data_IF_171331367563
#
_entry.id   IF_171331367563
#
_cell.length_a   1.000
_cell.length_b   1.000
_cell.length_c   1.000
_cell.angle_alpha   90.00
_cell.angle_beta   90.00
_cell.angle_gamma   90.00
#
_symmetry.space_group_name_H-M   'P 1'
#
loop_
_entity.id
_entity.type
_entity.pdbx_description
1 polymer ?
#
# COMPACT_ATOMS: atom_id res chain seq x y z
N UNK A 1 -3.07 -13.09 5.92
CA UNK A 1 -1.92 -13.42 4.52
C UNK A 1 -1.45 -12.17 3.62
N UNK A 2 -0.39 -12.00 3.94
CA UNK A 2 -0.16 -11.25 2.94
C UNK A 2 0.78 -11.89 1.34
N UNK A 3 0.44 -11.36 -0.12
CA UNK A 3 1.07 -11.95 -0.96
C UNK A 3 1.47 -10.71 -1.67
N UNK A 4 2.61 -10.46 -1.96
CA UNK A 4 3.31 -9.32 -2.74
C UNK A 4 3.40 -9.66 -3.82
N UNK A 5 3.22 -8.44 -4.71
CA UNK A 5 2.95 -8.42 -6.14
C UNK A 5 3.55 -7.46 -6.90
N UNK A 6 5.39 -7.61 -6.53
CA UNK A 6 6.11 -6.35 -7.22
C UNK A 6 6.06 -6.62 -8.36
N UNK A 7 5.77 -6.86 -9.51
CA UNK A 7 6.21 -7.63 -10.70
C UNK A 7 5.05 -6.56 -11.83
N UNK A 8 3.71 -6.76 -10.99
CA UNK A 8 2.30 -6.22 -11.84
C UNK A 8 2.56 -4.93 -12.93
N UNK A 9 3.49 -3.80 -12.59
CA UNK A 9 3.79 -2.72 -13.52
C UNK A 9 4.97 -3.01 -14.03
N UNK A 10 5.92 -3.62 -13.61
CA UNK A 10 6.98 -4.01 -14.57
C UNK A 10 7.02 -4.94 -15.45
N UNK A 11 5.67 -5.73 -15.45
CA UNK A 11 5.79 -6.62 -16.04
C UNK A 11 5.03 -5.97 -17.60
N UNK A 12 4.23 -4.96 -17.82
CA UNK A 12 3.53 -4.70 -18.65
C UNK A 12 4.25 -5.11 -19.97
N UNK A 13 3.70 -5.62 -20.74
CA UNK A 13 3.80 -5.43 -22.30
C UNK A 13 4.35 -4.13 -22.68
N UNK A 14 5.30 -4.20 -23.58
CA UNK A 14 5.93 -2.63 -24.50
C UNK A 14 4.63 -1.86 -25.61
N UNK A 15 4.06 -2.94 -25.85
CA UNK A 15 2.94 -2.69 -26.17
C UNK A 15 1.64 -2.13 -25.44
N UNK A 16 1.05 -1.07 -26.15
CA UNK A 16 0.09 -0.81 -24.84
C UNK A 16 -1.28 -1.68 -25.34
N UNK A 17 -1.36 -2.11 -26.58
CA UNK A 17 -2.38 -2.44 -26.86
C UNK A 17 -2.72 -4.10 -26.57
N UNK A 18 -1.41 -4.79 -25.76
CA UNK A 18 -1.40 -5.99 -25.41
C UNK A 18 -1.16 -5.91 -23.22
N UNK A 19 -1.69 -4.65 -23.15
CA UNK A 19 -1.98 -4.29 -21.86
C UNK A 19 -2.67 -5.32 -21.04
N UNK A 20 -4.09 -4.79 -21.91
CA UNK A 20 -5.50 -5.70 -21.18
C UNK A 20 -5.87 -7.10 -20.69
N UNK A 21 -4.75 -7.54 -22.17
CA UNK A 21 -4.47 -9.35 -21.58
C UNK A 21 -3.38 -9.14 -20.74
N UNK A 22 -2.85 -8.82 -20.66
CA UNK A 22 -1.62 -9.06 -19.25
C UNK A 22 -2.30 -8.85 -18.14
N UNK A 23 -2.80 -7.93 -17.94
CA UNK A 23 -3.90 -7.47 -16.67
C UNK A 23 -5.06 -8.65 -16.29
N UNK A 24 -5.67 -8.93 -17.16
CA UNK A 24 -6.75 -9.80 -16.87
C UNK A 24 -6.31 -11.26 -16.50
N UNK A 25 -4.92 -11.37 -17.21
CA UNK A 25 -4.12 -12.74 -16.86
C UNK A 25 -3.30 -12.57 -15.37
N UNK A 26 -3.05 -11.15 -15.15
CA UNK A 26 -2.17 -11.31 -13.75
C UNK A 26 -2.93 -11.39 -12.87
N UNK A 27 -3.87 -10.30 -12.84
CA UNK A 27 -5.42 -10.76 -12.00
C UNK A 27 -6.17 -11.92 -11.39
N UNK A 28 -5.91 -12.36 -12.74
CA UNK A 28 -6.67 -14.04 -12.40
C UNK A 28 -5.43 -14.69 -11.73
N UNK A 29 -4.31 -14.68 -11.70
CA UNK A 29 -3.46 -15.11 -11.21
C UNK A 29 -3.19 -15.12 -9.68
N UNK A 30 -3.18 -13.83 -8.96
CA UNK A 30 -3.48 -13.15 -7.99
C UNK A 30 -4.82 -13.46 -7.29
N UNK A 31 -5.84 -13.80 -8.07
CA UNK A 31 -7.12 -14.27 -7.54
C UNK A 31 -7.40 -15.72 -7.38
N UNK A 32 -6.52 -16.44 -8.49
CA UNK A 32 -6.41 -18.08 -7.95
C UNK A 32 -5.26 -18.35 -7.16
N UNK A 33 -4.37 -17.79 -6.71
CA UNK A 33 -3.10 -17.83 -5.41
C UNK A 33 -3.79 -17.45 -4.17
N UNK A 34 -5.01 -16.73 -3.65
CA UNK A 34 -6.19 -16.34 -2.88
C UNK A 34 -7.24 -17.42 -2.81
N UNK A 35 -7.72 -18.06 -3.59
CA UNK A 35 -9.23 -18.82 -3.33
C UNK A 35 -8.84 -19.56 -2.43
N UNK A 36 -9.81 -20.19 -1.81
CA UNK A 36 -9.91 -21.55 -0.99
C UNK A 36 -9.61 -20.90 0.33
N UNK A 37 -9.06 -20.00 0.88
CA UNK A 37 -8.93 -19.35 1.91
C UNK A 37 -10.85 -19.40 2.81
N UNK A 38 -10.57 -19.19 4.22
CA UNK A 38 -11.75 -19.21 5.18
C UNK A 38 -11.96 -17.56 4.87
N UNK A 39 -13.16 -17.21 5.12
CA UNK A 39 -14.21 -15.89 4.65
C UNK A 39 -13.48 -14.83 5.65
N UNK A 40 -12.79 -15.22 6.56
CA UNK A 40 -12.66 -14.51 7.73
C UNK A 40 -11.00 -14.00 7.37
N UNK A 41 -10.69 -14.92 6.31
CA UNK A 41 -8.89 -14.90 6.17
C UNK A 41 -8.66 -13.55 5.49
N UNK A 42 -7.93 -12.25 5.59
CA UNK A 42 -7.66 -10.96 5.73
C UNK A 42 -6.39 -11.28 4.74
N UNK A 43 -7.24 -10.81 3.06
CA UNK A 43 -6.09 -10.94 2.24
C UNK A 43 -5.31 -9.70 1.67
N UNK A 44 -3.60 -9.47 2.10
CA UNK A 44 -3.10 -8.39 1.91
C UNK A 44 -1.86 -8.01 0.36
N UNK A 45 -1.88 -7.25 0.24
CA UNK A 45 -1.19 -7.16 -1.10
C UNK A 45 0.38 -6.02 -0.77
N UNK A 46 1.25 -6.00 -1.71
CA UNK A 46 2.03 -4.88 -1.81
C UNK A 46 2.70 -4.87 -2.95
N UNK A 47 2.68 -3.17 -3.02
CA UNK A 47 3.52 -2.87 -4.24
C UNK A 47 4.23 -2.04 -4.57
N UNK A 48 5.61 -2.53 -4.62
CA UNK A 48 6.64 -1.67 -4.79
C UNK A 48 6.60 -0.58 -5.60
N UNK A 49 7.28 0.49 -5.82
CA UNK A 49 7.46 1.24 -6.95
C UNK A 49 6.53 1.80 -8.36
N UNK A 50 5.41 1.47 -7.56
CA UNK A 50 4.31 1.77 -8.84
C UNK A 50 3.83 3.13 -9.03
N UNK A 51 3.45 3.66 -10.51
CA UNK A 51 2.90 4.30 -10.77
C UNK A 51 1.58 3.53 -11.18
N UNK A 52 0.38 4.63 -10.31
CA UNK A 52 -0.82 3.30 -10.33
C UNK A 52 -1.94 3.70 -11.30
N UNK A 53 -1.96 5.36 -11.88
CA UNK A 53 -3.12 6.26 -12.73
C UNK A 53 -3.23 5.20 -13.57
N UNK A 54 -2.56 4.45 -14.16
CA UNK A 54 -2.53 3.56 -15.71
C UNK A 54 -3.30 2.13 -15.84
N UNK A 55 -3.03 1.65 -14.08
CA UNK A 55 -3.76 0.16 -14.22
C UNK A 55 -4.48 0.23 -12.26
N UNK A 56 -5.08 1.17 -12.23
CA UNK A 56 -5.63 1.17 -10.88
C UNK A 56 -6.82 0.35 -10.81
N UNK A 57 -7.64 -0.07 -11.92
CA UNK A 57 -8.72 -0.64 -12.35
C UNK A 57 -8.16 -2.12 -12.00
N UNK A 58 -7.02 -2.70 -12.90
CA UNK A 58 -6.85 -4.09 -12.56
C UNK A 58 -6.49 -3.81 -11.08
N UNK A 59 -5.97 -3.08 -10.50
CA UNK A 59 -5.22 -3.16 -9.22
C UNK A 59 -6.59 -3.46 -8.48
N UNK A 60 -7.81 -2.95 -8.74
CA UNK A 60 -8.97 -3.00 -7.62
C UNK A 60 -9.46 -4.65 -7.72
N UNK A 61 -9.43 -4.66 -9.34
CA UNK A 61 -9.49 -6.12 -9.68
C UNK A 61 -8.95 -7.22 -9.13
N UNK A 62 -7.72 -7.14 -8.37
CA UNK A 62 -6.91 -8.25 -7.60
C UNK A 62 -8.05 -8.57 -6.78
N UNK A 63 -9.02 -7.80 -6.12
CA UNK A 63 -10.17 -7.99 -4.64
C UNK A 63 -8.89 -8.26 -3.64
N UNK A 64 -8.19 -8.04 -2.82
CA UNK A 64 -7.12 -7.77 -1.84
C UNK A 64 -7.78 -6.64 -1.09
N UNK A 65 -8.19 -7.65 0.42
CA UNK A 65 -9.30 -6.65 1.24
C UNK A 65 -7.49 -5.72 1.76
N UNK A 66 -6.56 -5.99 1.85
CA UNK A 66 -5.86 -4.23 1.97
C UNK A 66 -4.86 -4.38 0.80
N UNK A 67 -4.73 -3.04 0.32
CA UNK A 67 -3.21 -3.24 -0.95
C UNK A 67 -2.51 -2.17 -0.06
N UNK A 68 -0.87 -2.42 0.31
CA UNK A 68 -0.11 -1.40 0.96
C UNK A 68 0.96 -0.80 -0.27
N UNK A 69 1.16 0.05 -0.28
CA UNK A 69 1.60 1.30 -1.09
C UNK A 69 2.63 2.10 -0.60
N UNK A 70 3.96 2.87 -0.98
CA UNK A 70 5.16 3.20 -1.11
C UNK A 70 4.47 4.71 -1.12
N UNK A 71 4.47 5.44 -0.19
CA UNK A 71 4.10 6.87 -0.38
C UNK A 71 4.61 8.40 0.32
N UNK A 72 5.55 7.09 1.32
CA UNK A 72 6.14 8.27 2.19
C UNK A 72 7.43 9.61 1.32
N UNK A 73 7.71 8.56 0.55
CA UNK A 73 8.66 9.75 -0.27
C UNK A 73 7.97 11.41 -1.11
N UNK A 74 7.03 10.66 -1.72
CA UNK A 74 6.41 10.92 -2.45
C UNK A 74 5.26 12.67 -1.87
N UNK A 75 5.08 12.44 -0.71
CA UNK A 75 4.38 12.72 0.36
C UNK A 75 3.09 13.06 0.03
N UNK A 76 2.60 11.73 0.36
CA UNK A 76 1.57 11.13 -0.64
C UNK A 76 0.63 11.21 -1.98
N UNK A 77 1.53 11.86 -2.81
CA UNK A 77 1.08 12.58 -3.99
C UNK A 77 0.27 11.42 -5.02
N UNK A 78 1.19 10.43 -4.36
CA UNK A 78 0.94 9.00 -5.37
C UNK A 78 -0.73 8.74 -5.10
N UNK A 79 -1.27 9.38 -3.95
CA UNK A 79 -2.39 8.86 -3.91
C UNK A 79 -3.66 9.66 -4.58
N UNK A 80 -3.38 10.60 -5.43
CA UNK A 80 -4.21 11.41 -6.64
C UNK A 80 -4.38 10.75 -7.59
N UNK A 81 -3.80 9.47 -7.36
CA UNK A 81 -4.64 8.40 -8.64
C UNK A 81 -5.49 7.60 -7.72
N UNK A 82 -5.84 7.95 -6.40
CA UNK A 82 -7.47 7.81 -6.29
C UNK A 82 -8.42 8.34 -6.24
N UNK A 83 -7.80 9.73 -6.14
CA UNK A 83 -8.82 11.01 -6.10
C UNK A 83 -10.31 10.80 -7.59
N UNK A 84 -9.33 10.19 -8.40
CA UNK A 84 -10.26 9.67 -9.58
C UNK A 84 -11.12 8.58 -9.65
N UNK A 85 -10.84 7.85 -8.92
CA UNK A 85 -10.86 6.41 -8.74
C UNK A 85 -11.29 5.80 -7.29
N UNK A 86 -12.63 5.47 -7.50
CA UNK A 86 -13.69 4.73 -6.17
C UNK A 86 -12.73 3.57 -5.89
N UNK A 87 -11.77 3.26 -4.98
CA UNK A 87 -11.05 2.35 -4.48
C UNK A 87 -12.01 1.38 -3.45
N UNK A 88 -12.32 0.46 -3.85
CA UNK A 88 -13.35 -0.74 -2.91
C UNK A 88 -12.67 -0.63 -2.05
N UNK A 89 -11.52 -1.63 -1.62
CA UNK A 89 -10.57 -2.02 -0.35
C UNK A 89 -10.05 -0.98 0.50
N UNK A 90 -9.47 -1.70 1.61
CA UNK A 90 -8.69 -0.74 2.35
C UNK A 90 -7.15 -0.36 1.86
N UNK A 91 -6.38 0.49 2.12
CA UNK A 91 -5.22 1.19 1.54
C UNK A 91 -4.27 1.42 3.10
N UNK A 92 -3.15 0.81 2.45
CA UNK A 92 -2.50 1.36 3.45
C UNK A 92 -0.89 1.69 2.77
N UNK A 93 -0.96 3.45 2.92
CA UNK A 93 -0.05 4.14 2.54
C UNK A 93 1.42 4.33 3.33
N UNK A 94 2.44 4.06 2.92
CA UNK A 94 3.50 4.41 3.74
C UNK A 94 3.93 5.44 4.33
N UNK A 95 4.33 5.43 5.39
CA UNK A 95 4.35 6.41 6.45
C UNK A 95 6.51 6.42 6.75
N UNK A 96 7.01 5.26 6.24
CA UNK A 96 7.97 4.96 6.60
C UNK A 96 9.22 4.79 5.66
N UNK A 97 10.07 5.52 4.92
CA UNK A 97 10.89 5.13 4.22
C UNK A 97 12.29 4.29 4.67
N UNK A 98 11.81 2.91 3.95
CA UNK A 98 13.08 1.88 4.84
C UNK A 98 14.33 1.73 4.23
N UNK A 99 14.64 2.77 3.30
CA UNK A 99 15.69 3.17 2.09
C UNK A 99 16.46 4.35 3.16
N UNK A 100 15.89 5.08 4.56
CA UNK A 100 16.29 6.12 5.26
C UNK A 100 17.11 5.35 6.29
N UNK A 101 18.22 5.62 6.94
CA UNK A 101 18.56 5.40 8.04
C UNK A 101 18.18 6.08 9.42
N UNK A 102 17.31 7.07 9.03
CA UNK A 102 16.52 7.94 9.87
C UNK A 102 15.88 7.14 10.37
N UNK A 103 15.06 7.58 11.67
CA UNK A 103 13.89 6.79 12.42
C UNK A 103 13.28 8.48 12.42
N UNK A 104 11.76 7.31 11.81
CA UNK A 104 10.68 8.57 11.43
C UNK A 104 10.04 9.28 12.61
N UNK A 105 9.75 10.16 12.75
CA UNK A 105 8.62 10.90 14.29
C UNK A 105 7.46 10.87 14.07
N UNK A 106 6.50 10.43 15.26
CA UNK A 106 5.46 10.26 15.05
C UNK A 106 4.63 11.63 14.65
N UNK A 107 5.04 12.46 14.90
CA UNK A 107 3.97 13.46 14.20
C UNK A 107 4.40 13.53 12.59
N UNK A 108 5.45 13.11 11.95
CA UNK A 108 5.84 13.38 10.96
C UNK A 108 4.75 12.19 10.29
N UNK A 109 4.67 10.78 10.77
CA UNK A 109 3.54 10.28 10.60
C UNK A 109 2.70 10.12 10.04
N UNK A 110 1.59 11.24 11.41
CA UNK A 110 0.43 11.65 11.88
C UNK A 110 -0.15 12.40 10.32
N UNK A 111 1.09 14.02 10.26
CA UNK A 111 1.13 14.14 9.24
C UNK A 111 0.89 13.80 7.68
N UNK A 112 1.25 12.46 7.44
CA UNK A 112 1.22 12.11 6.42
C UNK A 112 0.03 11.25 6.25
N UNK A 113 -0.29 10.74 7.46
CA UNK A 113 -1.75 10.21 7.60
C UNK A 113 -3.06 10.78 7.89
N UNK A 114 -2.98 11.94 8.17
CA UNK A 114 -3.68 13.36 7.75
C UNK A 114 -3.91 13.67 6.12
N UNK A 115 -3.00 13.72 5.88
CA UNK A 115 -2.55 13.83 4.54
C UNK A 115 -3.47 13.04 3.40
N UNK A 116 -3.47 11.74 3.79
CA UNK A 116 -3.99 10.55 2.67
C UNK A 116 -5.65 10.57 3.81
N UNK A 117 -6.06 10.93 4.58
CA UNK A 117 -7.59 10.77 5.11
C UNK A 117 -7.95 12.59 4.45
N UNK A 118 -7.34 13.03 3.93
CA UNK A 118 -8.16 14.21 2.52
C UNK A 118 -8.76 13.64 1.46
N UNK A 119 -8.15 12.59 1.45
CA UNK A 119 -8.36 11.49 -0.26
C UNK A 119 -9.32 10.44 -0.19
N UNK A 120 -9.06 9.58 1.50
CA UNK A 120 -9.37 8.24 1.70
C UNK A 120 -10.11 8.64 2.32
N UNK A 121 -11.34 7.44 2.77
CA UNK A 121 -11.72 7.32 4.36
C UNK A 121 -11.12 6.64 5.19
N UNK A 122 -11.16 7.60 6.69
CA UNK A 122 -10.11 7.38 7.68
C UNK A 122 -10.03 5.91 7.94
N UNK A 123 -11.49 5.53 8.06
CA UNK A 123 -11.85 3.84 8.56
C UNK A 123 -11.33 2.97 7.48
N UNK A 124 -10.62 3.29 6.43
CA UNK A 124 -9.81 2.22 5.48
C UNK A 124 -8.53 2.26 5.08
N UNK A 125 -7.69 3.71 6.30
CA UNK A 125 -6.41 3.56 6.26
C UNK A 125 -5.73 3.17 7.23
N UNK A 126 -4.81 2.32 6.71
CA UNK A 126 -3.42 0.81 7.14
C UNK A 126 -2.41 2.20 7.72
N UNK A 127 -1.89 1.88 9.03
CA UNK A 127 -0.49 2.77 9.04
C UNK A 127 0.87 1.44 8.71
N UNK A 128 1.69 1.66 8.01
CA UNK A 128 2.58 1.08 7.41
C UNK A 128 4.16 1.94 6.90
N UNK A 129 4.88 0.62 6.91
CA UNK A 129 6.01 1.01 6.38
C UNK A 129 5.73 1.23 4.58
N UNK A 130 7.05 1.71 4.16
CA UNK A 130 6.57 2.17 2.47
C UNK A 130 7.01 0.55 2.08
N UNK A 131 7.93 -0.29 2.40
CA UNK A 131 7.84 -1.63 2.07
C UNK A 131 8.72 -2.68 3.39
N UNK A 132 9.32 -3.83 2.70
CA UNK A 132 9.59 -4.72 3.72
C UNK A 132 11.01 -4.10 4.40
N UNK A 133 11.36 -4.25 5.86
CA UNK A 133 11.89 -4.10 6.65
C UNK A 133 13.53 -4.28 6.61
N UNK A 134 13.57 -5.24 5.61
CA UNK A 134 14.40 -6.12 5.33
C UNK A 134 16.17 -5.67 5.14
N UNK A 135 16.21 -4.48 4.86
CA UNK A 135 17.76 -3.69 4.66
C UNK A 135 18.39 -2.64 6.12
N UNK A 136 16.65 -2.70 6.64
CA UNK A 136 17.25 -1.91 8.32
C UNK A 136 17.74 -3.21 9.32
N UNK A 137 18.34 -2.69 10.26
CA UNK A 137 18.71 -3.34 11.58
C UNK A 137 17.96 -3.30 12.15
N UNK A 138 17.89 -4.38 13.30
CA UNK A 138 16.59 -4.22 14.25
C UNK A 138 16.71 -3.53 15.46
N UNK A 139 17.92 -2.59 15.84
CA UNK A 139 17.60 -1.65 16.05
C UNK A 139 16.98 -0.62 16.06
N UNK A 140 16.85 -0.27 14.65
CA UNK A 140 16.84 1.01 13.32
C UNK A 140 14.67 0.66 13.38
N UNK A 141 14.98 -0.66 13.78
CA UNK A 141 13.80 -1.29 13.10
C UNK A 141 12.46 -1.20 14.58
N UNK A 142 13.28 -1.32 15.34
CA UNK A 142 11.84 -1.71 16.35
C UNK A 142 11.56 -0.05 16.96
N UNK A 143 12.43 0.99 16.84
CA UNK A 143 12.02 2.30 17.40
C UNK A 143 11.20 2.86 16.29
N UNK A 144 11.33 2.60 14.70
CA UNK A 144 10.34 3.06 14.11
C UNK A 144 9.00 2.53 13.65
N UNK A 145 8.88 0.98 13.90
CA UNK A 145 7.84 0.10 14.70
C UNK A 145 7.22 1.13 15.69
N UNK A 146 7.68 0.86 16.65
CA UNK A 146 7.16 1.61 17.97
C UNK A 146 6.99 2.90 17.53
N UNK A 147 6.82 3.86 16.83
CA UNK A 147 6.91 5.40 16.39
C UNK A 147 5.14 5.01 15.47
N UNK A 148 5.38 4.35 14.35
CA UNK A 148 4.71 3.81 13.95
C UNK A 148 3.04 3.56 14.41
N UNK A 149 3.14 2.13 15.83
CA UNK A 149 1.74 2.14 16.76
C UNK A 149 1.68 3.53 17.56
N UNK A 150 2.47 4.14 17.89
CA UNK A 150 2.08 5.12 18.70
C UNK A 150 1.35 6.39 17.70
N UNK A 151 2.11 6.37 16.23
CA UNK A 151 0.82 7.79 15.24
C UNK A 151 -0.42 7.00 15.15
N UNK A 152 -0.76 5.52 14.79
CA UNK A 152 -1.81 4.74 15.08
C UNK A 152 -2.49 5.18 15.85
N UNK A 153 -2.40 5.35 17.30
CA UNK A 153 -3.18 5.51 18.35
C UNK A 153 -3.41 6.80 18.46
N UNK A 154 -2.94 7.93 17.92
CA UNK A 154 -2.80 9.07 18.17
C UNK A 154 -3.92 9.23 17.38
N UNK A 155 -3.53 8.98 15.85
CA UNK A 155 -4.82 8.85 14.96
C UNK A 155 -6.21 8.71 14.85
N UNK A 156 -6.36 6.95 15.99
CA UNK A 156 -7.62 7.07 16.38
C UNK A 156 -8.15 7.63 17.42
N UNK A 157 -7.90 8.21 17.89
CA UNK A 157 -7.93 9.14 19.12
C UNK A 157 -8.49 10.52 19.08
N UNK A 158 -7.94 10.66 17.74
CA UNK A 158 -8.49 12.17 17.02
C UNK A 158 -10.11 11.97 15.85
N UNK A 159 -10.10 10.36 15.90
CA UNK A 159 -10.83 10.22 14.99
C UNK A 159 -12.52 10.26 15.80
#
# INVERSE_FOLDING_TARGET
IQIDEPAFREGLPLRRDDWQAYLDWAVDCFRLATVGVADETQIHTHMCYSEFNDIIEAIAAMDADVITIETSRSNMELLEAFENFQYPNDIGPGVYDIHSPNEPKVDWMVALMEKAAQRLPKERLWVNPDCGLKTRKWEETEGALANMVEAAKALRKSA
#
